data_IF_806515683971
#
_entry.id   IF_806515683971
#
_cell.length_a   1.000
_cell.length_b   1.000
_cell.length_c   1.000
_cell.angle_alpha   90.00
_cell.angle_beta   90.00
_cell.angle_gamma   90.00
#
_symmetry.space_group_name_H-M   'P 1'
#
loop_
_entity.id
_entity.type
_entity.pdbx_description
1 polymer ?
#
# COMPACT_ATOMS: atom_id res chain seq x y z
N UNK A 1 8.69 -16.03 -13.92
CA UNK A 1 9.21 -15.16 -15.25
C UNK A 1 7.57 -14.50 -15.05
N UNK A 2 7.02 -14.76 -16.09
CA UNK A 2 5.76 -14.01 -15.67
C UNK A 2 5.16 -13.55 -15.02
N UNK A 3 5.25 -14.08 -13.70
CA UNK A 3 4.60 -13.83 -12.42
C UNK A 3 5.52 -12.06 -11.57
N UNK A 4 6.50 -12.28 -12.13
CA UNK A 4 7.63 -11.05 -11.85
C UNK A 4 7.22 -10.14 -13.03
N UNK A 5 7.52 -10.34 -13.95
CA UNK A 5 6.97 -9.30 -14.94
C UNK A 5 5.79 -8.06 -15.28
N UNK A 6 4.84 -9.38 -14.39
CA UNK A 6 3.75 -8.32 -14.33
C UNK A 6 3.65 -7.39 -12.79
N UNK A 7 4.37 -8.12 -11.83
CA UNK A 7 4.31 -7.23 -10.92
C UNK A 7 5.70 -6.22 -10.79
N UNK A 8 6.70 -6.10 -11.79
CA UNK A 8 7.10 -5.04 -11.86
C UNK A 8 6.16 -3.93 -13.30
N UNK A 9 5.17 -4.50 -13.52
CA UNK A 9 4.90 -3.68 -14.51
C UNK A 9 3.68 -3.20 -13.88
N UNK A 10 2.78 -3.90 -12.61
CA UNK A 10 1.96 -3.47 -11.51
C UNK A 10 2.58 -2.19 -10.81
N UNK A 11 3.85 -2.40 -10.10
CA UNK A 11 4.59 -1.91 -9.45
C UNK A 11 4.80 0.13 -10.05
N UNK A 12 5.21 -0.16 -11.71
CA UNK A 12 5.66 0.85 -12.50
C UNK A 12 4.23 1.87 -12.42
N UNK A 13 2.98 1.13 -12.96
CA UNK A 13 2.09 1.32 -13.24
C UNK A 13 1.02 2.52 -12.15
N UNK A 14 0.64 1.37 -10.81
CA UNK A 14 0.08 1.72 -9.60
C UNK A 14 0.62 2.53 -8.44
N UNK A 15 1.91 2.23 -8.49
CA UNK A 15 2.89 3.55 -7.65
C UNK A 15 3.73 4.63 -8.22
N UNK A 16 3.59 5.63 -8.16
CA UNK A 16 4.27 6.77 -8.01
C UNK A 16 5.31 7.02 -7.42
N UNK A 17 6.83 8.32 -7.79
CA UNK A 17 7.34 8.51 -7.30
C UNK A 17 6.74 9.62 -6.45
N UNK A 18 6.94 9.32 -5.08
CA UNK A 18 6.48 10.79 -3.72
C UNK A 18 8.05 10.77 -3.11
N UNK A 19 8.11 12.00 -2.44
CA UNK A 19 8.70 12.93 -1.97
C UNK A 19 8.33 13.54 -0.80
N UNK A 20 8.13 12.95 0.52
CA UNK A 20 7.74 13.65 1.98
C UNK A 20 8.29 14.54 2.30
N UNK A 21 7.46 15.52 2.57
CA UNK A 21 8.15 16.75 2.97
C UNK A 21 9.35 16.68 4.73
N UNK A 22 9.65 15.52 4.91
CA UNK A 22 10.19 14.91 5.76
C UNK A 22 10.94 13.88 5.59
N UNK A 23 11.47 12.89 4.94
CA UNK A 23 12.12 11.70 4.84
C UNK A 23 12.84 11.42 3.39
N UNK A 24 12.91 10.18 3.37
CA UNK A 24 14.05 9.72 2.26
C UNK A 24 12.48 9.89 1.21
N UNK A 25 12.53 9.47 -0.21
CA UNK A 25 11.64 9.57 -0.97
C UNK A 25 11.28 8.18 -0.99
N UNK A 26 10.31 7.74 -2.01
CA UNK A 26 9.54 6.16 -2.27
C UNK A 26 8.48 5.90 -3.02
N UNK A 27 8.66 4.99 -3.47
CA UNK A 27 7.12 4.95 -4.24
C UNK A 27 5.67 4.50 -3.35
N UNK A 28 4.91 5.37 -3.49
CA UNK A 28 3.53 5.40 -3.10
C UNK A 28 2.52 4.77 -3.76
N UNK A 29 1.72 4.62 -3.08
CA UNK A 29 0.43 3.71 -4.00
C UNK A 29 0.00 5.61 -4.37
N UNK A 30 -0.67 5.18 -5.67
CA UNK A 30 -1.46 6.01 -6.59
C UNK A 30 -2.71 6.37 -5.98
N UNK A 31 -3.26 6.95 -5.84
CA UNK A 31 -5.20 7.36 -5.45
C UNK A 31 -5.90 6.33 -6.43
N UNK A 32 -6.76 5.74 -6.00
CA UNK A 32 -7.06 4.73 -6.92
C UNK A 32 -8.34 3.65 -5.79
N UNK A 33 -9.20 3.04 -6.41
CA UNK A 33 -9.79 1.84 -5.45
C UNK A 33 -9.03 1.27 -4.65
N UNK A 34 -9.29 1.52 -2.92
CA UNK A 34 -8.62 0.69 -2.04
C UNK A 34 -8.67 -0.76 -1.96
N UNK A 35 -9.79 -1.26 -2.56
CA UNK A 35 -9.99 -2.10 -2.18
C UNK A 35 -9.32 -3.23 -3.77
N UNK A 36 -9.34 -2.71 -4.92
CA UNK A 36 -8.61 -3.37 -6.23
C UNK A 36 -6.91 -2.87 -5.49
N UNK A 37 -6.64 -2.20 -4.60
CA UNK A 37 -5.36 -2.15 -4.23
C UNK A 37 -5.06 -2.99 -3.11
N UNK A 38 -5.98 -3.29 -2.33
CA UNK A 38 -5.27 -5.09 -1.35
C UNK A 38 -5.91 -5.89 -2.45
N UNK A 39 -6.36 -6.48 -3.04
CA UNK A 39 -6.54 -7.70 -4.35
C UNK A 39 -5.17 -7.86 -4.90
N UNK A 40 -4.29 -6.48 -5.33
CA UNK A 40 -3.22 -6.34 -5.75
C UNK A 40 -2.30 -7.13 -5.06
N UNK A 41 -2.33 -6.12 -3.77
CA UNK A 41 -1.31 -6.76 -2.43
C UNK A 41 -1.20 -8.39 -2.51
N UNK A 42 -2.24 -8.73 -2.84
CA UNK A 42 -2.24 -10.57 -2.53
C UNK A 42 -1.05 -11.38 -3.34
N UNK A 43 -1.46 -10.59 -5.00
CA UNK A 43 -0.29 -11.07 -5.77
C UNK A 43 0.77 -11.04 -5.60
N UNK A 44 1.25 -9.67 -5.02
CA UNK A 44 2.29 -9.63 -4.00
C UNK A 44 3.44 -10.11 -3.27
N UNK A 45 2.60 -10.50 -2.69
CA UNK A 45 2.50 -11.74 -1.08
C UNK A 45 2.94 -12.89 -1.89
N UNK A 46 1.81 -13.40 -2.72
CA UNK A 46 1.88 -14.85 -3.47
C UNK A 46 3.40 -14.74 -4.21
N UNK A 47 3.92 -13.71 -4.72
CA UNK A 47 5.38 -13.96 -5.32
C UNK A 47 6.45 -13.89 -4.28
N UNK A 48 6.17 -13.03 -3.54
CA UNK A 48 7.38 -12.98 -2.32
C UNK A 48 7.45 -14.28 -1.93
N UNK A 49 6.71 -14.70 -1.34
CA UNK A 49 7.18 -15.93 -1.17
C UNK A 49 7.64 -17.16 -1.76
N UNK A 50 7.29 -17.09 -3.27
CA UNK A 50 8.39 -17.89 -4.06
C UNK A 50 9.69 -17.32 -4.50
N UNK A 51 10.33 -15.72 -4.48
CA UNK A 51 10.83 -15.73 -4.81
C UNK A 51 11.93 -14.73 -3.67
N UNK A 52 11.12 -14.54 -2.28
CA UNK A 52 12.10 -13.62 -1.44
C UNK A 52 12.15 -12.33 -1.40
N UNK A 53 11.50 -11.69 -2.56
CA UNK A 53 12.03 -9.81 -3.05
C UNK A 53 11.02 -9.33 -2.19
N UNK A 54 11.71 -8.57 -0.90
CA UNK A 54 10.51 -7.61 -0.61
C UNK A 54 10.56 -6.49 -1.41
N UNK A 55 10.77 -6.02 -2.50
CA UNK A 55 11.17 -4.43 -2.86
C UNK A 55 9.60 -4.15 -3.15
N UNK A 56 8.48 -4.66 -3.74
CA UNK A 56 7.41 -4.70 -3.68
C UNK A 56 6.65 -4.18 -2.34
N UNK A 57 6.37 -5.20 -1.28
CA UNK A 57 6.06 -5.30 -0.22
C UNK A 57 6.79 -3.86 0.75
N UNK A 58 7.70 -3.66 0.29
CA UNK A 58 8.26 -2.59 1.29
C UNK A 58 7.62 -1.37 0.80
N UNK A 59 7.35 -0.89 -0.76
CA UNK A 59 6.51 0.02 -1.00
C UNK A 59 5.26 0.16 -0.88
N UNK A 60 4.62 -0.90 -0.64
CA UNK A 60 3.03 -1.13 0.04
C UNK A 60 3.29 -0.69 1.43
N UNK A 61 4.29 -1.53 2.06
CA UNK A 61 4.80 -0.79 3.62
C UNK A 61 4.25 0.59 4.12
N UNK A 62 5.83 1.33 3.13
CA UNK A 62 5.99 2.96 3.31
C UNK A 62 4.97 3.50 3.07
N UNK A 63 4.18 2.95 1.75
CA UNK A 63 3.10 3.47 1.77
C UNK A 63 1.99 3.99 3.20
N UNK A 64 1.72 2.43 3.38
CA UNK A 64 0.38 2.27 4.64
C UNK A 64 0.78 2.64 5.85
N UNK A 65 2.48 3.03 6.31
CA UNK A 65 2.86 3.53 7.19
C UNK A 65 2.89 5.34 7.16
N UNK A 66 3.03 5.86 5.69
CA UNK A 66 2.57 7.52 5.70
C UNK A 66 0.94 7.62 5.34
N UNK A 67 0.60 6.44 5.27
CA UNK A 67 -0.83 6.77 5.40
C UNK A 67 -1.78 6.77 6.33
N UNK A 68 -1.16 6.13 7.64
CA UNK A 68 -1.33 6.04 8.93
C UNK A 68 -0.90 7.20 9.41
N UNK A 69 -0.67 8.37 9.22
CA UNK A 69 -0.12 9.19 9.90
C UNK A 69 -0.85 10.49 9.11
N UNK A 70 -1.15 10.54 7.59
CA UNK A 70 -1.68 11.47 6.21
C UNK A 70 -2.98 11.58 6.16
N UNK A 71 -3.41 10.19 6.05
CA UNK A 71 -5.00 9.64 5.43
C UNK A 71 -5.80 9.07 6.59
N UNK A 72 -5.47 9.02 7.64
CA UNK A 72 -6.23 8.61 9.11
C UNK A 72 -6.62 9.55 9.15
N UNK A 73 -8.62 9.98 9.76
CA UNK A 73 -8.73 10.66 10.10
C UNK A 73 -9.01 10.75 11.52
N UNK A 74 -9.45 11.93 12.31
CA UNK A 74 -9.62 11.49 14.25
C UNK A 74 -10.45 10.36 14.70
N UNK A 75 -11.95 9.95 13.10
CA UNK A 75 -12.36 9.07 13.61
C UNK A 75 -12.38 7.78 13.42
N UNK A 76 -10.51 7.20 12.89
CA UNK A 76 -9.83 6.12 12.84
C UNK A 76 -9.94 5.68 11.13
N UNK A 77 -10.96 6.29 10.81
CA UNK A 77 -11.44 5.94 8.96
C UNK A 77 -10.23 6.69 8.50
N UNK A 78 -9.94 5.99 7.03
CA UNK A 78 -9.24 6.22 6.31
C UNK A 78 -9.59 6.95 4.77
N UNK A 79 -8.58 7.80 4.19
CA UNK A 79 -8.89 8.37 2.96
C UNK A 79 -8.70 7.52 1.85
N UNK A 80 -9.11 7.83 0.30
CA UNK A 80 -8.44 6.79 -0.49
C UNK A 80 -7.47 7.65 -1.15
N UNK A 81 -6.84 8.88 -0.86
CA UNK A 81 -5.60 9.34 -1.18
C UNK A 81 -4.89 9.02 0.22
N UNK A 82 -3.52 8.73 -0.34
CA UNK A 82 -2.70 8.08 0.54
C UNK A 82 -1.69 9.13 1.38
N UNK A 83 -1.33 9.60 0.36
CA UNK A 83 -0.79 11.08 0.42
C UNK A 83 -1.03 12.45 1.91
N UNK A 84 -2.67 11.82 1.94
CA UNK A 84 -3.45 13.09 2.68
C UNK A 84 -3.70 14.22 1.99
N UNK A 85 -3.49 14.35 0.86
CA UNK A 85 -3.67 15.65 0.10
C UNK A 85 -5.46 16.09 0.22
N UNK A 86 -5.75 15.26 -0.09
CA UNK A 86 -7.17 14.97 -0.19
C UNK A 86 -7.99 14.07 0.54
N UNK A 87 -9.15 14.91 1.05
CA UNK A 87 -10.10 14.23 1.90
C UNK A 87 -11.16 13.90 1.34
N UNK A 88 -12.07 12.36 1.61
CA UNK A 88 -13.29 11.93 0.80
C UNK A 88 -14.20 12.35 1.73
N UNK A 89 -15.35 13.35 1.19
CA UNK A 89 -16.47 13.51 1.25
C UNK A 89 -17.42 12.26 2.16
N UNK A 90 -17.21 11.10 2.02
CA UNK A 90 -18.22 9.65 2.70
C UNK A 90 -16.84 8.60 3.00
N UNK A 91 -17.22 7.97 4.07
CA UNK A 91 -15.85 7.03 3.93
C UNK A 91 -16.80 4.97 3.78
N UNK A 92 -16.43 4.83 2.76
CA UNK A 92 -17.05 3.58 2.12
C UNK A 92 -16.52 2.08 3.06
N UNK A 93 -17.26 1.47 3.69
CA UNK A 93 -16.76 0.42 4.72
C UNK A 93 -15.73 -1.09 3.84
N UNK A 94 -16.11 -0.99 2.60
CA UNK A 94 -15.01 -1.49 1.20
C UNK A 94 -13.82 -0.56 1.79
N UNK A 95 -13.49 0.32 1.62
CA UNK A 95 -12.29 1.16 1.70
C UNK A 95 -11.80 0.72 3.34
N UNK A 96 -12.35 0.75 3.66
CA UNK A 96 -11.85 0.59 5.01
C UNK A 96 -11.48 -0.87 6.05
N UNK A 97 -12.46 -1.49 5.41
CA UNK A 97 -11.90 -3.11 5.38
C UNK A 97 -10.75 -3.32 4.61
N UNK A 98 -9.97 -2.80 3.28
CA UNK A 98 -9.02 -3.28 2.58
C UNK A 98 -8.28 -2.84 2.95
N UNK A 99 -8.24 -1.18 3.80
CA UNK A 99 -7.30 -0.83 4.55
C UNK A 99 -6.45 -1.50 5.97
N UNK A 100 -7.26 -2.60 6.45
CA UNK A 100 -7.68 -3.39 7.63
C UNK A 100 -6.53 -4.68 7.08
N UNK A 101 -7.17 -5.17 5.90
CA UNK A 101 -7.08 -6.26 5.14
C UNK A 101 -5.40 -6.16 4.67
N UNK A 102 -5.04 -4.81 4.39
CA UNK A 102 -3.30 -5.10 3.86
C UNK A 102 -2.44 -4.47 4.98
N UNK A 103 -2.79 -3.46 5.89
CA UNK A 103 -2.22 -3.80 7.41
C UNK A 103 -1.87 -4.99 8.08
N UNK A 104 -3.20 -5.54 7.61
CA UNK A 104 -3.02 -7.28 9.14
C UNK A 104 -2.36 -8.35 8.12
N UNK A 105 -2.26 -8.16 6.74
CA UNK A 105 -1.25 -9.27 5.91
C UNK A 105 -0.15 -8.54 5.72
N UNK A 106 0.63 -7.26 5.99
CA UNK A 106 1.61 -6.89 6.28
C UNK A 106 2.74 -7.07 7.25
N UNK A 107 1.80 -7.17 8.42
CA UNK A 107 1.81 -7.31 10.17
C UNK A 107 2.68 -8.61 9.79
N UNK A 108 1.52 -9.79 9.18
CA UNK A 108 2.79 -11.08 9.35
C UNK A 108 4.14 -10.87 8.55
N UNK A 109 4.53 -9.99 7.76
CA UNK A 109 5.69 -10.22 7.48
C UNK A 109 7.01 -8.97 8.33
N UNK A 110 6.32 -8.29 8.86
CA UNK A 110 7.07 -7.22 9.96
C UNK A 110 7.53 -8.11 11.18
N UNK A 111 7.13 -8.98 11.38
CA UNK A 111 7.93 -10.02 12.15
C UNK A 111 8.98 -11.40 11.80
N UNK A 112 8.90 -11.17 10.88
CA UNK A 112 10.28 -11.77 9.89
C UNK A 112 11.29 -11.02 9.41
N UNK A 113 12.04 -10.51 10.89
CA UNK A 113 13.37 -9.90 10.92
C UNK A 113 13.37 -9.17 10.27
N UNK A 114 13.83 -8.00 10.09
CA UNK A 114 14.94 -7.01 9.26
C UNK A 114 15.92 -7.19 9.77
#
# INVERSE_FOLDING_TARGET
KDAQAIAAACHNYFFMEFTPGQGEPFRMLKKGDVWFTAVMLRGFIELYQVDGNKVYLDSFARSLDYAWTHAREDNGLFNTDFTGKSCDNRKWLLTQAAMVEMYARLAVFANQSL
#
